data_IF_311625164288
#
_entry.id   IF_311625164288
#
_cell.length_a   1.000
_cell.length_b   1.000
_cell.length_c   1.000
_cell.angle_alpha   90.00
_cell.angle_beta   90.00
_cell.angle_gamma   90.00
#
_symmetry.space_group_name_H-M   'P 1'
#
loop_
_entity.id
_entity.type
_entity.pdbx_description
1 polymer ?
#
# COMPACT_ATOMS: atom_id res chain seq x y z
N UNK A 1 -40.54 11.41 -2.91
CA UNK A 1 -40.18 11.96 -1.43
C UNK A 1 -38.81 12.37 -1.87
N UNK A 2 -38.92 13.67 -1.98
CA UNK A 2 -37.19 13.79 -1.97
C UNK A 2 -36.25 13.68 -0.48
N UNK A 3 -35.42 12.56 -0.66
CA UNK A 3 -34.81 12.65 0.46
C UNK A 3 -33.24 13.51 0.43
N UNK A 4 -33.69 14.77 1.32
CA UNK A 4 -32.41 15.38 1.24
C UNK A 4 -31.95 14.66 2.98
N UNK A 5 -30.39 14.14 2.81
CA UNK A 5 -29.30 13.80 3.52
C UNK A 5 -28.83 14.70 4.22
N UNK A 6 -28.68 15.25 5.40
CA UNK A 6 -28.03 16.07 6.02
C UNK A 6 -26.21 15.33 5.96
N UNK A 7 -25.50 15.75 5.44
CA UNK A 7 -24.06 15.74 5.92
C UNK A 7 -22.92 16.85 6.12
N UNK A 8 -22.81 16.72 7.78
CA UNK A 8 -21.90 17.35 8.18
C UNK A 8 -21.03 18.21 7.13
N UNK A 9 -20.57 19.45 7.36
CA UNK A 9 -19.50 19.93 6.24
C UNK A 9 -18.46 20.00 6.51
N UNK A 10 -17.69 19.44 7.58
CA UNK A 10 -16.44 18.45 7.94
C UNK A 10 -15.88 17.09 6.86
N UNK A 11 -17.10 16.74 6.35
CA UNK A 11 -16.94 15.45 5.56
C UNK A 11 -17.02 15.96 4.31
N UNK A 12 -17.82 16.79 3.88
CA UNK A 12 -18.00 17.68 2.55
C UNK A 12 -16.48 18.24 2.46
N UNK A 13 -15.81 18.55 3.08
CA UNK A 13 -14.79 19.08 3.16
C UNK A 13 -13.47 18.11 2.94
N UNK A 14 -13.74 17.14 3.53
CA UNK A 14 -12.52 15.79 3.46
C UNK A 14 -12.79 15.07 2.20
N UNK A 15 -14.50 14.77 1.43
CA UNK A 15 -14.63 14.29 0.50
C UNK A 15 -13.97 15.38 -0.41
N UNK A 16 -13.77 16.39 -0.71
CA UNK A 16 -13.24 17.12 -1.52
C UNK A 16 -11.69 17.51 -1.61
N UNK A 17 -11.15 16.87 -0.57
CA UNK A 17 -9.84 17.04 -0.35
C UNK A 17 -9.02 15.89 -0.90
N UNK A 18 -9.89 14.21 -0.43
CA UNK A 18 -9.10 13.17 -1.17
C UNK A 18 -8.95 12.70 -2.48
N UNK A 19 -7.83 13.17 -2.63
CA UNK A 19 -7.60 12.46 -4.36
C UNK A 19 -8.25 11.35 -4.34
N UNK A 20 -8.30 11.31 -5.66
CA UNK A 20 -9.05 9.69 -6.16
C UNK A 20 -7.96 8.80 -5.88
N UNK A 21 -6.99 9.00 -5.79
CA UNK A 21 -5.80 7.75 -5.34
C UNK A 21 -5.99 7.31 -3.74
N UNK A 22 -6.17 8.39 -2.86
CA UNK A 22 -6.34 8.32 -1.70
C UNK A 22 -7.39 7.36 -1.37
N UNK A 23 -8.63 7.49 -2.04
CA UNK A 23 -9.87 6.82 -2.23
C UNK A 23 -9.41 5.66 -2.66
N UNK A 24 -9.22 5.01 -3.69
CA UNK A 24 -8.31 4.31 -3.84
C UNK A 24 -7.47 3.12 -3.21
N UNK A 25 -6.74 3.86 -2.88
CA UNK A 25 -5.48 3.29 -2.14
C UNK A 25 -6.70 2.90 -0.45
N UNK A 26 -7.10 3.38 -0.15
CA UNK A 26 -8.27 2.67 1.29
C UNK A 26 -9.57 2.00 0.75
N UNK A 27 -9.50 1.74 -0.42
CA UNK A 27 -10.55 0.73 -0.67
C UNK A 27 -9.61 -0.85 -0.67
N UNK A 28 -10.60 -1.54 -0.32
CA UNK A 28 -10.81 -3.21 -0.27
C UNK A 28 -10.45 -3.72 -1.61
N UNK A 29 -9.43 -4.43 -1.63
CA UNK A 29 -8.93 -4.76 -3.18
C UNK A 29 -9.64 -6.69 -2.95
N UNK A 30 -10.59 -6.70 -3.51
CA UNK A 30 -11.49 -7.97 -3.28
C UNK A 30 -10.41 -9.54 -3.91
N UNK A 31 -9.37 -9.01 -5.05
CA UNK A 31 -8.77 -10.50 -5.27
C UNK A 31 -7.85 -10.81 -3.99
N UNK A 32 -6.92 -9.80 -3.55
CA UNK A 32 -6.34 -10.16 -1.97
C UNK A 32 -7.14 -10.39 -1.36
N UNK A 33 -8.18 -9.91 -1.04
CA UNK A 33 -9.04 -10.51 -0.08
C UNK A 33 -9.77 -11.65 0.19
N UNK A 34 -9.82 -11.82 -0.99
CA UNK A 34 -10.94 -13.37 -1.71
C UNK A 34 -9.44 -14.26 -1.17
N UNK A 35 -8.45 -13.92 -1.73
CA UNK A 35 -7.56 -14.89 -1.60
C UNK A 35 -6.54 -15.50 -0.09
N UNK A 36 -6.81 -14.02 0.45
CA UNK A 36 -5.61 -14.42 1.72
C UNK A 36 -7.47 -14.28 3.12
N UNK A 37 -8.11 -14.41 2.95
CA UNK A 37 -9.51 -15.05 3.23
C UNK A 37 -9.61 -13.57 4.26
N UNK A 38 -9.21 -12.78 4.08
CA UNK A 38 -8.93 -11.09 4.87
C UNK A 38 -9.34 -10.01 4.26
N UNK A 39 -9.80 -8.71 4.71
CA UNK A 39 -10.17 -7.72 4.53
C UNK A 39 -9.12 -6.94 3.98
N UNK A 40 -8.14 -6.95 2.61
CA UNK A 40 -6.62 -6.49 2.23
C UNK A 40 -7.21 -5.06 2.11
N UNK A 41 -6.63 -3.80 1.92
CA UNK A 41 -6.74 -2.47 1.34
C UNK A 41 -5.79 -2.50 0.35
N UNK A 42 -5.75 -1.53 -0.76
CA UNK A 42 -4.92 -1.70 -2.39
C UNK A 42 -3.70 -1.32 -1.77
N UNK A 43 -3.67 -0.11 -0.76
CA UNK A 43 -2.62 0.04 -0.01
C UNK A 43 -1.55 -0.90 0.52
N UNK A 44 -2.48 -1.53 0.99
CA UNK A 44 -1.15 -3.15 1.68
C UNK A 44 -1.02 -3.63 0.17
N UNK A 45 -1.67 -4.03 -0.26
CA UNK A 45 -1.26 -4.61 -1.47
C UNK A 45 0.10 -3.73 -2.27
N UNK A 46 0.01 -2.91 -2.50
CA UNK A 46 0.92 -1.85 -2.93
C UNK A 46 1.97 -1.92 -2.35
N UNK A 47 2.42 -2.01 -1.01
CA UNK A 47 3.32 -1.82 0.06
C UNK A 47 4.12 -3.61 -0.33
N UNK A 48 3.11 -3.90 -0.02
CA UNK A 48 3.57 -5.79 -0.93
C UNK A 48 4.34 -5.97 -2.05
N UNK A 49 3.68 -5.43 -2.78
CA UNK A 49 4.27 -5.21 -4.16
C UNK A 49 5.62 -4.57 -4.10
N UNK A 50 5.53 -3.63 -3.64
CA UNK A 50 7.07 -2.60 -3.80
C UNK A 50 8.10 -3.67 -2.39
N UNK A 51 7.92 -4.15 -1.63
CA UNK A 51 8.82 -5.16 -0.75
C UNK A 51 9.04 -6.43 -1.76
N UNK A 52 8.16 -6.64 -2.66
CA UNK A 52 8.19 -8.16 -3.64
C UNK A 52 9.40 -7.50 -4.56
N UNK A 53 9.36 -6.21 -4.82
CA UNK A 53 10.10 -5.92 -6.10
C UNK A 53 11.74 -6.00 -5.35
N UNK A 54 11.34 -4.85 -4.22
CA UNK A 54 12.87 -4.81 -3.75
C UNK A 54 13.56 -5.85 -3.33
N UNK A 55 12.83 -7.13 -2.90
CA UNK A 55 13.36 -8.11 -2.99
C UNK A 55 13.95 -9.04 -4.13
N UNK A 56 13.37 -8.60 -4.97
CA UNK A 56 14.00 -9.05 -6.52
C UNK A 56 14.93 -8.67 -6.63
N UNK A 57 14.81 -7.27 -6.82
CA UNK A 57 15.87 -6.81 -7.03
C UNK A 57 17.07 -7.07 -6.07
N UNK A 58 16.97 -7.06 -5.01
CA UNK A 58 18.50 -7.77 -3.65
C UNK A 58 18.53 -8.74 -4.60
N UNK A 59 17.84 -10.22 -4.85
CA UNK A 59 18.40 -11.33 -5.01
C UNK A 59 19.42 -11.03 -6.25
N UNK A 60 19.05 -10.11 -7.52
CA UNK A 60 19.59 -10.03 -8.68
C UNK A 60 20.81 -9.35 -7.99
N UNK A 61 21.12 -8.36 -7.40
CA UNK A 61 22.08 -7.44 -7.16
C UNK A 61 23.05 -8.18 -6.61
N UNK A 62 22.86 -8.99 -5.55
CA UNK A 62 23.74 -9.93 -5.16
C UNK A 62 24.67 -11.04 -5.75
N UNK A 63 24.26 -11.33 -6.97
CA UNK A 63 25.14 -11.71 -7.80
C UNK A 63 25.61 -10.70 -8.82
N UNK A 64 25.91 -9.72 -8.48
CA UNK A 64 26.69 -8.81 -9.50
C UNK A 64 28.03 -8.31 -8.68
N UNK A 65 27.21 -7.28 -7.28
CA UNK A 65 28.55 -6.97 -6.63
C UNK A 65 27.83 -6.73 -4.95
N UNK A 66 28.95 -6.73 -4.03
CA UNK A 66 28.36 -6.53 -2.51
C UNK A 66 27.68 -5.09 -2.43
N UNK A 67 28.12 -3.78 -3.20
CA UNK A 67 27.98 -2.31 -3.16
C UNK A 67 26.41 -2.05 -3.28
N UNK A 68 25.84 -2.83 -4.57
CA UNK A 68 24.59 -2.44 -4.88
C UNK A 68 23.38 -3.69 -3.76
N UNK A 69 23.86 -4.39 -4.09
CA UNK A 69 22.98 -5.50 -2.90
C UNK A 69 23.32 -4.89 -1.45
N UNK A 70 24.21 -4.10 -1.12
CA UNK A 70 23.60 -3.22 0.58
C UNK A 70 23.09 -2.06 -0.02
N UNK A 71 22.85 -1.80 -1.04
CA UNK A 71 21.90 -0.26 -1.45
C UNK A 71 20.29 -1.05 -1.34
N UNK A 72 20.20 -2.29 -2.34
CA UNK A 72 18.85 -2.64 -2.35
C UNK A 72 18.50 -3.72 -1.44
N UNK A 73 19.71 -3.93 0.19
CA UNK A 73 19.27 -4.37 1.23
C UNK A 73 18.79 -3.17 2.24
N UNK A 74 19.20 -2.08 1.82
CA UNK A 74 18.87 -0.56 2.82
C UNK A 74 17.22 -0.49 2.39
N UNK A 75 16.96 -0.79 0.76
CA UNK A 75 16.05 -0.63 0.64
C UNK A 75 14.43 -1.19 0.27
N UNK A 76 14.88 -2.29 0.76
CA UNK A 76 14.36 -3.40 1.30
C UNK A 76 13.66 -3.54 2.57
N UNK A 77 14.64 -3.26 3.68
CA UNK A 77 13.93 -3.26 4.64
C UNK A 77 13.46 -1.94 5.06
N UNK A 78 13.74 -0.74 4.53
CA UNK A 78 12.71 0.24 3.98
C UNK A 78 11.27 0.12 3.84
N UNK A 79 11.36 -0.97 2.64
CA UNK A 79 10.17 -1.36 2.09
C UNK A 79 9.33 -2.03 3.40
N UNK A 80 10.31 -3.00 3.75
CA UNK A 80 9.13 -4.09 4.99
C UNK A 80 8.77 -3.28 5.84
N UNK A 81 9.69 -2.06 6.62
CA UNK A 81 9.32 -1.51 7.51
C UNK A 81 8.20 -0.52 7.24
N UNK A 82 8.03 0.24 5.90
CA UNK A 82 6.78 0.80 5.05
C UNK A 82 5.47 -0.02 5.39
N UNK A 83 5.59 -1.55 4.70
CA UNK A 83 4.53 -2.71 4.47
C UNK A 83 3.97 -2.65 6.18
N UNK A 84 4.96 -2.86 7.07
CA UNK A 84 4.62 -3.24 8.71
C UNK A 84 3.71 -2.04 9.30
N UNK A 85 4.01 -0.81 9.00
CA UNK A 85 3.16 0.18 9.75
C UNK A 85 1.71 0.21 8.99
N UNK A 86 2.14 -0.09 7.32
CA UNK A 86 1.16 -0.07 6.20
C UNK A 86 -0.07 -1.08 7.14
N UNK A 87 -0.21 -1.34 7.98
CA UNK A 87 -0.98 -2.43 8.84
C UNK A 87 -1.35 -4.00 8.33
N UNK A 88 -0.20 -4.15 7.60
CA UNK A 88 0.62 -5.48 6.90
C UNK A 88 0.59 -6.12 8.49
N UNK A 89 -0.12 -7.41 9.15
CA UNK A 89 -0.17 -7.99 10.34
C UNK A 89 0.44 -9.50 9.95
#
# INVERSE_FOLDING_TARGET
MKQTVSIPATDINVVSKSSVLTMWLNRENQLFSSVLEESVSNRQVCLMAHASLAFSVLVCAAFVSAVPALLCLAWFVVSLHLAWKGGLR
#
